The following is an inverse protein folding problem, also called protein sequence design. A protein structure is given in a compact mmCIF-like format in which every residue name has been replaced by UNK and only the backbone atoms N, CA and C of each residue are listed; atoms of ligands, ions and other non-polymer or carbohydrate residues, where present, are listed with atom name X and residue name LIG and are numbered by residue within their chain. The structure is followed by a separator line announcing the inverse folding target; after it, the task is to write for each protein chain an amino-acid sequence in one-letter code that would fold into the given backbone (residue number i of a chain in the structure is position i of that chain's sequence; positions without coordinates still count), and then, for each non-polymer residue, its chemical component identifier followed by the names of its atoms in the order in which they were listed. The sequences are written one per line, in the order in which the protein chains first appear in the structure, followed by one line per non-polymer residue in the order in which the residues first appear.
data_IF_619608566415
#
_entry.id   IF_619608566415
#
_cell.length_a   1.000
_cell.length_b   1.000
_cell.length_c   1.000
_cell.angle_alpha   90.00
_cell.angle_beta   90.00
_cell.angle_gamma   90.00
#
_symmetry.space_group_name_H-M   'P 1'
#
loop_
_entity.id
_entity.type
_entity.pdbx_description
1 polymer ?
#
# COMPACT_ATOMS: atom_id res chain seq x y z
N UNK A 1 -14.30 -12.46 -10.69
CA UNK A 1 -13.01 -11.75 -10.55
C UNK A 1 -12.15 -12.10 -8.88
N UNK A 2 -11.18 -12.13 -8.55
CA UNK A 2 -10.87 -12.57 -7.36
C UNK A 2 -10.88 -10.52 -6.90
N UNK A 3 -10.60 -10.89 -5.62
CA UNK A 3 -11.00 -9.96 -4.55
C UNK A 3 -10.21 -9.85 -3.89
N UNK A 4 -9.29 -7.88 -3.66
CA UNK A 4 -7.77 -7.55 -3.43
C UNK A 4 -8.30 -6.97 -1.88
N UNK A 5 -7.50 -6.67 -1.18
CA UNK A 5 -7.45 -5.89 0.29
C UNK A 5 -6.54 -5.14 0.30
N UNK A 6 -6.07 -3.31 0.34
CA UNK A 6 -5.13 -2.68 0.37
C UNK A 6 -5.00 -2.29 2.06
N UNK A 7 -4.06 -2.79 2.57
CA UNK A 7 -3.91 -2.46 3.91
C UNK A 7 -2.71 -1.50 3.97
N UNK A 8 -3.13 -0.25 4.16
CA UNK A 8 -1.71 0.43 4.99
C UNK A 8 -1.71 0.51 6.03
N UNK A 9 -0.14 0.40 6.28
CA UNK A 9 0.33 0.67 8.24
C UNK A 9 1.11 1.65 8.17
N UNK A 10 1.33 2.08 9.24
CA UNK A 10 2.61 3.22 9.82
C UNK A 10 1.52 4.41 9.67
N UNK A 11 2.46 5.12 8.70
CA UNK A 11 1.39 6.90 8.47
C UNK A 11 0.39 6.86 8.13
N UNK A 12 -0.65 7.58 8.27
CA UNK A 12 -1.83 7.42 7.64
C UNK A 12 -2.76 5.92 7.81
N UNK A 13 -2.50 5.02 8.63
CA UNK A 13 -2.64 3.69 8.74
C UNK A 13 -4.15 3.61 8.30
N UNK A 14 -4.90 2.69 7.54
CA UNK A 14 -5.85 2.27 7.01
C UNK A 14 -5.92 0.59 6.58
N UNK A 15 -7.04 0.25 7.38
CA UNK A 15 -7.50 -1.31 6.65
C UNK A 15 -8.37 -0.84 5.96
N UNK A 16 -8.31 -1.85 4.65
CA UNK A 16 -9.50 -1.76 3.66
C UNK A 16 -10.53 -3.07 4.38
N UNK A 17 -11.47 -2.78 4.10
CA UNK A 17 -12.26 -4.37 4.50
C UNK A 17 -13.46 -4.26 3.44
N UNK A 18 -13.11 -3.44 2.57
CA UNK A 18 -14.27 -3.99 0.90
C UNK A 18 -13.53 -4.80 0.32
N UNK A 19 -12.38 -4.13 -0.40
CA UNK A 19 -11.68 -4.84 -1.04
C UNK A 19 -11.91 -4.54 -2.55
N UNK A 20 -11.12 -4.79 -3.81
CA UNK A 20 -11.18 -4.67 -4.62
C UNK A 20 -11.50 -5.80 -5.81
N UNK A 21 -12.48 -6.13 -7.20
CA UNK A 21 -12.66 -7.14 -7.54
C UNK A 21 -11.80 -6.69 -8.92
N UNK A 22 -10.71 -7.61 -9.38
CA UNK A 22 -9.57 -7.22 -9.99
C UNK A 22 -9.49 -9.00 -10.94
N UNK A 23 -8.84 -8.85 -12.56
CA UNK A 23 -8.82 -10.01 -12.92
C UNK A 23 -7.82 -10.72 -12.30
N UNK A 24 -6.67 -10.36 -11.83
CA UNK A 24 -5.48 -10.93 -11.24
C UNK A 24 -4.37 -10.23 -10.83
N UNK A 25 -3.41 -11.10 -10.02
CA UNK A 25 -2.49 -10.31 -9.32
C UNK A 25 -1.54 -8.97 -9.90
N UNK A 26 -1.51 -9.46 -11.12
CA UNK A 26 -0.84 -8.39 -11.94
C UNK A 26 -1.66 -6.93 -11.87
N UNK A 27 -2.87 -7.22 -12.00
CA UNK A 27 -3.59 -6.18 -11.60
C UNK A 27 -3.91 -5.52 -10.57
N UNK A 28 -3.61 -6.31 -9.58
CA UNK A 28 -3.45 -5.73 -8.03
C UNK A 28 -2.26 -5.29 -7.63
N UNK A 29 -1.52 -5.56 -8.66
CA UNK A 29 0.20 -5.46 -8.52
C UNK A 29 0.12 -3.62 -9.01
N UNK A 30 -0.23 -3.50 -10.44
CA UNK A 30 -0.80 -2.03 -10.73
C UNK A 30 -0.95 -1.29 -9.91
N UNK A 31 -2.54 -1.54 -9.69
CA UNK A 31 -3.20 -1.12 -8.33
C UNK A 31 -2.12 -0.10 -7.17
N UNK A 32 -1.79 -1.91 -6.44
CA UNK A 32 -0.99 -1.50 -5.17
C UNK A 32 0.04 -0.08 -5.69
N UNK A 33 0.78 -0.03 -6.85
CA UNK A 33 2.05 0.89 -7.25
C UNK A 33 1.24 2.44 -7.37
N UNK A 34 0.10 1.93 -8.04
CA UNK A 34 -0.70 3.10 -8.38
C UNK A 34 -1.23 4.04 -7.15
N UNK A 35 -1.48 3.37 -6.19
CA UNK A 35 -1.96 3.91 -5.33
C UNK A 35 -0.91 4.30 -3.65
N UNK A 36 0.11 3.45 -4.31
CA UNK A 36 1.25 4.49 -3.49
C UNK A 36 1.98 5.72 -3.87
N UNK A 37 1.81 5.25 -5.45
CA UNK A 37 2.69 6.92 -6.06
C UNK A 37 1.43 8.12 -5.48
N UNK A 38 -0.42 7.94 -5.31
CA UNK A 38 -1.11 9.10 -5.42
C UNK A 38 -0.69 9.19 -3.52
N UNK A 39 -0.26 8.57 -2.71
CA UNK A 39 -0.37 8.70 -1.16
C UNK A 39 0.80 9.64 -1.44
N UNK A 40 2.02 9.29 -1.90
CA UNK A 40 3.50 10.02 -1.48
C UNK A 40 3.36 11.56 -2.57
N UNK A 41 2.29 11.49 -3.29
CA UNK A 41 1.59 12.75 -3.88
C UNK A 41 1.34 13.55 -2.91
N UNK A 42 0.58 12.77 -1.93
CA UNK A 42 -0.92 13.25 -1.22
C UNK A 42 0.41 13.94 0.08
N UNK A 43 0.98 13.56 0.74
CA UNK A 43 1.78 13.68 1.87
C UNK A 43 2.36 14.59 1.89
N UNK A 44 2.64 15.48 0.38
CA UNK A 44 3.38 16.79 -0.02
C UNK A 44 4.21 16.93 1.64
N UNK A 45 5.38 16.50 1.36
CA UNK A 45 6.84 16.71 2.55
C UNK A 45 6.18 16.25 3.77
N UNK A 46 4.92 16.15 4.18
CA UNK A 46 5.17 16.04 5.75
C UNK A 46 4.95 14.26 6.07
N UNK A 47 5.71 13.49 4.92
CA UNK A 47 6.86 11.90 5.02
C UNK A 47 8.31 13.02 5.82
N UNK A 48 8.27 12.36 7.21
CA UNK A 48 9.72 13.01 7.55
C UNK A 48 10.78 12.36 7.87
N UNK A 49 12.11 12.26 8.11
CA UNK A 49 12.83 11.64 8.34
C UNK A 49 12.91 10.51 9.81
N UNK A 50 12.95 9.23 9.36
CA UNK A 50 12.46 8.26 10.67
C UNK A 50 11.42 7.56 10.80
N UNK A 51 9.96 7.73 9.51
CA UNK A 51 9.22 7.56 9.26
C UNK A 51 9.33 6.26 8.34
N UNK A 52 8.15 5.64 8.40
CA UNK A 52 7.79 4.18 7.31
C UNK A 52 6.43 4.47 7.42
N UNK A 53 5.94 4.26 5.64
CA UNK A 53 4.97 3.66 5.24
C UNK A 53 4.93 2.57 4.58
N UNK A 54 3.40 1.68 4.25
CA UNK A 54 3.51 0.54 3.91
C UNK A 54 2.12 0.20 3.39
N UNK A 55 2.07 -0.79 2.35
CA UNK A 55 1.04 -1.46 1.58
C UNK A 55 1.32 -2.62 2.00
N UNK A 56 0.35 -3.43 2.23
CA UNK A 56 0.03 -5.04 2.27
C UNK A 56 -1.24 -4.96 1.41
N UNK A 57 -0.76 -5.86 0.26
CA UNK A 57 -1.62 -6.84 -0.54
C UNK A 57 -2.19 -7.90 -0.18
N UNK A 58 -3.31 -8.04 0.02
CA UNK A 58 -4.07 -9.35 0.40
C UNK A 58 -4.95 -9.51 -0.35
N UNK A 59 -5.34 -11.17 -1.01
CA UNK A 59 -5.96 -11.98 -1.88
C UNK A 59 -7.08 -12.22 -0.78
N UNK A 60 -8.01 -12.87 -2.08
CA UNK A 60 -9.26 -13.27 -1.14
C UNK A 60 -9.79 -14.18 -0.27
N UNK A 61 -8.32 -15.11 -0.21
CA UNK A 61 -7.86 -16.44 0.48
C UNK A 61 -7.59 -15.26 2.19
N UNK A 62 -7.52 -14.17 2.11
CA UNK A 62 -6.68 -13.43 3.19
C UNK A 62 -5.53 -14.26 3.35
N UNK A 63 -4.44 -14.26 2.32
CA UNK A 63 -3.53 -14.20 2.27
C UNK A 63 -2.93 -13.27 1.45
N UNK A 64 -1.48 -12.49 2.30
CA UNK A 64 -0.60 -11.48 1.91
C UNK A 64 0.21 -12.28 0.47
N UNK A 65 -0.17 -11.23 -0.43
CA UNK A 65 0.64 -11.44 -2.04
C UNK A 65 1.91 -10.82 -2.38
N UNK A 66 1.62 -9.29 -2.01
CA UNK A 66 2.14 -8.38 -2.01
C UNK A 66 3.07 -7.43 -1.06
N UNK A 67 3.85 -6.50 -1.09
CA UNK A 67 3.93 -5.27 -0.10
C UNK A 67 5.13 -4.75 0.09
N UNK A 68 4.49 -3.44 -0.46
CA UNK A 68 5.19 -2.03 -0.47
C UNK A 68 5.68 -1.72 0.69
N UNK A 69 7.31 -1.35 0.72
CA UNK A 69 7.77 -0.84 2.28
C UNK A 69 8.08 0.69 1.46
N UNK A 70 8.38 2.16 2.18
CA UNK A 70 8.96 2.99 2.17
C UNK A 70 9.56 3.73 3.37
N UNK A 71 10.65 3.76 3.79
CA UNK A 71 11.12 4.38 4.57
C UNK A 71 12.17 5.26 4.56
N UNK A 72 11.96 6.83 5.38
CA UNK A 72 12.59 7.70 5.28
C UNK A 72 13.89 7.57 6.44
N UNK A 73 14.60 8.17 6.37
CA UNK A 73 16.36 8.48 7.26
C UNK A 73 16.92 9.52 6.59
N UNK A 74 17.53 10.11 7.78
CA UNK A 74 18.25 11.22 7.49
C UNK A 74 19.89 10.99 7.82
N UNK A 75 20.38 11.27 6.39
CA UNK A 75 21.74 10.69 6.26
C UNK A 75 22.93 11.69 7.07
N UNK A 76 23.58 11.62 7.37
CA UNK A 76 24.89 12.20 8.00
C UNK A 76 26.10 12.68 7.38
#
# INVERSE_FOLDING_TARGET
MPRYFFHVHNVEPSIDTQGEELPDDEAAWREATSYAGALFKDIDGRFRPGQEWSLEVVNETRKPIFFIHVGSRRMK
#
